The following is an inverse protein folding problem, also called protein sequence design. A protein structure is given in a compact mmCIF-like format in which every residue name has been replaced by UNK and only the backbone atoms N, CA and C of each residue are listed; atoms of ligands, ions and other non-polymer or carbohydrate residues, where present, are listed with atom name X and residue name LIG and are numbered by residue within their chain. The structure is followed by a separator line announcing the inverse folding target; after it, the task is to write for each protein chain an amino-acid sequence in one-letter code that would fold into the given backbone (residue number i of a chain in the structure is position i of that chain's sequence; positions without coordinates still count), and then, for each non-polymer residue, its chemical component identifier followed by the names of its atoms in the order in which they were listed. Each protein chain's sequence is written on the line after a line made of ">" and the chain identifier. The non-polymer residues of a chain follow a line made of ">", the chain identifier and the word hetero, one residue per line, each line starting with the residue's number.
data_IF_044968597446
#
_entry.id   IF_044968597446
#
_cell.length_a   1.000
_cell.length_b   1.000
_cell.length_c   1.000
_cell.angle_alpha   90.00
_cell.angle_beta   90.00
_cell.angle_gamma   90.00
#
_symmetry.space_group_name_H-M   'P 1'
#
loop_
_entity.id
_entity.type
_entity.pdbx_description
1 polymer ?
#
# COMPACT_ATOMS: atom_id res chain seq x y z
N UNK A 1 -7.93 -14.30 -14.36
CA UNK A 1 -7.90 -13.63 -13.11
C UNK A 1 -6.84 -13.76 -12.25
N UNK A 2 -6.00 -14.53 -11.74
CA UNK A 2 -5.14 -14.63 -11.00
C UNK A 2 -3.97 -13.20 -11.29
N UNK A 3 -3.27 -12.84 -12.33
CA UNK A 3 -2.97 -11.37 -12.47
C UNK A 3 -3.55 -9.90 -11.94
N UNK A 4 -4.70 -10.28 -11.84
CA UNK A 4 -5.10 -8.58 -11.21
C UNK A 4 -5.13 -8.75 -9.86
N UNK A 5 -5.77 -10.10 -9.02
CA UNK A 5 -5.26 -10.21 -8.14
C UNK A 5 -3.88 -9.64 -7.46
N UNK A 6 -2.96 -10.13 -8.26
CA UNK A 6 -1.34 -9.92 -7.64
C UNK A 6 -0.93 -8.79 -7.91
N UNK A 7 -1.48 -8.00 -8.55
CA UNK A 7 -1.37 -6.56 -9.08
C UNK A 7 -1.97 -5.67 -7.24
N UNK A 8 -3.54 -6.28 -7.43
CA UNK A 8 -3.99 -5.82 -6.12
C UNK A 8 -3.11 -5.87 -4.68
N UNK A 9 -2.70 -7.03 -4.55
CA UNK A 9 -1.45 -7.44 -3.45
C UNK A 9 -0.26 -6.63 -3.04
N UNK A 10 0.07 -6.63 -4.83
CA UNK A 10 1.87 -5.08 -4.49
C UNK A 10 0.88 -4.35 -4.84
N UNK A 11 0.00 -3.40 -4.60
CA UNK A 11 -0.34 -2.00 -4.67
C UNK A 11 -0.70 -1.86 -3.06
N UNK A 12 -1.43 -2.93 -2.18
CA UNK A 12 -1.89 -2.99 -0.52
C UNK A 12 -0.43 -2.87 -0.19
N UNK A 13 0.42 -3.46 -0.52
CA UNK A 13 1.82 -3.16 -0.08
C UNK A 13 2.50 -1.91 -0.14
N UNK A 14 2.65 -1.40 -1.31
CA UNK A 14 3.22 0.22 -1.66
C UNK A 14 2.08 1.32 -0.65
N UNK A 15 0.79 0.97 -0.90
CA UNK A 15 0.28 2.15 -0.34
C UNK A 15 0.36 1.94 0.96
N UNK A 16 0.16 0.67 2.05
CA UNK A 16 0.85 0.59 3.57
C UNK A 16 1.99 0.93 3.65
N UNK A 17 2.91 0.90 2.99
CA UNK A 17 4.49 1.33 3.31
C UNK A 17 4.50 2.47 3.01
N UNK A 18 3.50 3.35 2.17
CA UNK A 18 3.55 4.72 1.87
C UNK A 18 3.11 5.28 3.65
N UNK A 19 1.71 5.02 3.74
CA UNK A 19 1.13 5.41 5.01
C UNK A 19 2.20 5.80 6.47
N UNK A 20 2.84 4.14 6.07
CA UNK A 20 3.90 4.10 7.64
C UNK A 20 4.57 4.97 7.56
N UNK A 21 5.34 5.27 6.40
CA UNK A 21 6.73 6.06 6.12
C UNK A 21 6.26 7.55 6.48
N UNK A 22 5.03 8.07 6.10
CA UNK A 22 4.67 9.68 5.89
C UNK A 22 4.15 9.77 7.71
N UNK A 23 2.97 8.79 8.67
CA UNK A 23 3.32 8.45 9.47
C UNK A 23 4.83 8.80 10.57
N UNK A 24 5.77 8.13 9.99
CA UNK A 24 6.74 7.90 11.13
C UNK A 24 7.84 9.57 10.41
N UNK A 25 7.89 9.84 9.15
CA UNK A 25 8.50 11.29 9.14
C UNK A 25 7.97 12.73 9.58
N UNK A 26 6.51 12.52 10.19
CA UNK A 26 5.69 12.99 10.81
C UNK A 26 5.25 14.38 9.78
N UNK A 27 5.61 13.96 8.31
CA UNK A 27 4.91 14.78 7.23
C UNK A 27 3.50 14.18 6.91
N UNK A 28 2.39 15.83 6.39
CA UNK A 28 1.32 15.56 6.23
C UNK A 28 1.25 15.49 5.17
N UNK A 29 0.81 14.12 4.44
CA UNK A 29 -0.28 14.02 2.63
C UNK A 29 -0.79 14.97 2.10
N UNK A 30 -0.80 15.77 1.78
CA UNK A 30 -1.63 17.09 0.80
C UNK A 30 -3.25 16.04 1.43
N UNK A 31 -3.86 17.51 1.36
CA UNK A 31 -5.53 16.73 1.83
C UNK A 31 -6.02 15.70 0.26
N UNK A 32 -5.90 16.11 -1.19
CA UNK A 32 -6.09 15.72 -2.41
C UNK A 32 -5.36 14.54 -2.39
N UNK A 33 -4.45 14.29 -2.05
CA UNK A 33 -3.51 13.30 -2.05
C UNK A 33 -4.11 12.21 -1.33
N UNK A 34 -4.57 12.56 0.10
CA UNK A 34 -5.10 11.78 0.93
C UNK A 34 -6.40 11.35 0.37
N UNK A 35 -7.29 12.68 0.21
CA UNK A 35 -8.47 11.70 -0.67
C UNK A 35 -8.39 10.33 -1.74
N UNK A 36 -7.21 10.84 -2.48
CA UNK A 36 -6.97 9.63 -3.64
C UNK A 36 -6.38 8.08 -2.75
N UNK A 37 -5.53 8.41 -1.80
CA UNK A 37 -4.84 7.39 -1.24
C UNK A 37 -6.22 6.27 -0.65
N UNK A 38 -7.03 7.19 0.10
CA UNK A 38 -8.25 6.68 0.77
C UNK A 38 -9.43 5.96 -0.01
N UNK A 39 -9.47 6.39 -1.35
CA UNK A 39 -10.13 5.99 -2.39
C UNK A 39 -9.21 4.69 -2.82
N UNK A 40 -8.19 4.27 -2.96
CA UNK A 40 -7.53 3.37 -3.82
C UNK A 40 -7.62 2.65 -2.44
N UNK A 41 -7.08 2.85 -1.23
CA UNK A 41 -7.11 2.25 -0.51
C UNK A 41 -8.09 1.22 0.00
N UNK A 42 -9.50 2.08 -0.30
CA UNK A 42 -11.32 1.27 -0.36
C UNK A 42 -11.22 0.26 -1.38
N UNK A 43 -11.01 0.67 -2.51
CA UNK A 43 -10.89 -0.08 -3.60
C UNK A 43 -9.93 -1.41 -3.59
N UNK A 44 -9.23 -1.57 -3.00
CA UNK A 44 -8.43 -2.52 -2.58
C UNK A 44 -8.49 -3.35 -1.44
N UNK A 45 -9.29 -3.15 -0.37
CA UNK A 45 -9.75 -3.81 0.35
C UNK A 45 -11.37 -4.62 -0.37
N UNK A 46 -11.52 -3.86 -1.25
CA UNK A 46 -12.91 -4.52 -2.05
C UNK A 46 -12.71 -5.76 -2.79
N UNK A 47 -11.53 -5.49 -3.71
CA UNK A 47 -11.12 -6.28 -4.36
C UNK A 47 -10.11 -7.43 -3.69
N UNK A 48 -9.60 -7.43 -2.21
CA UNK A 48 -8.94 -8.28 -2.20
C UNK A 48 -9.26 -9.14 -0.87
N UNK A 49 -9.60 -10.40 -0.99
CA UNK A 49 -10.04 -11.06 0.38
C UNK A 49 -9.11 -10.43 1.36
N UNK A 50 -9.89 -10.36 2.97
CA UNK A 50 -9.64 -9.64 4.02
C UNK A 50 -8.49 -9.86 4.40
N UNK A 51 -8.65 -11.28 4.54
CA UNK A 51 -6.98 -12.10 5.29
C UNK A 51 -5.63 -11.84 3.67
N UNK A 52 -5.62 -11.46 2.50
CA UNK A 52 -4.90 -11.29 1.71
C UNK A 52 -4.41 -9.47 2.03
N UNK A 53 -5.70 -8.93 2.26
CA UNK A 53 -5.80 -7.78 1.95
C UNK A 53 -4.59 -7.05 3.63
N UNK A 54 -5.12 -7.79 4.63
CA UNK A 54 -4.08 -7.81 6.05
C UNK A 54 -2.66 -7.93 5.95
N UNK A 55 -2.55 -9.34 5.76
CA UNK A 55 -0.93 -9.46 5.63
C UNK A 55 -0.37 -8.82 4.31
N UNK A 56 -0.84 -8.15 3.00
CA UNK A 56 -0.42 -7.71 2.18
C UNK A 56 -0.15 -6.20 3.15
N UNK A 57 -1.15 -5.46 3.66
CA UNK A 57 -0.58 -4.17 4.38
C UNK A 57 0.02 -4.44 5.94
N UNK A 58 0.63 -5.65 6.62
CA UNK A 58 1.49 -5.95 7.44
C UNK A 58 3.05 -5.94 7.03
N UNK A 59 2.96 -6.12 5.48
CA UNK A 59 4.10 -6.29 4.64
C UNK A 59 4.58 -5.14 4.66
N UNK A 60 3.74 -4.22 4.19
CA UNK A 60 4.24 -2.80 3.49
C UNK A 60 4.48 -2.22 4.60
N UNK A 61 3.48 -1.52 5.14
CA UNK A 61 4.06 -1.15 7.11
C UNK A 61 5.18 -1.41 7.63
N UNK A 62 5.25 -2.61 7.24
CA UNK A 62 6.84 -2.49 7.69
C UNK A 62 8.17 -2.42 7.03
N UNK A 63 7.89 -2.07 5.79
CA UNK A 63 9.10 -1.54 5.00
C UNK A 63 9.97 -0.59 5.45
N UNK A 64 11.07 0.03 5.08
CA UNK A 64 11.91 0.60 4.83
C UNK A 64 11.66 1.75 4.18
N UNK A 65 12.17 2.69 3.85
CA UNK A 65 12.32 3.35 2.51
C UNK A 65 12.87 2.82 1.77
N UNK A 66 14.47 2.14 1.88
CA UNK A 66 15.34 1.36 1.02
C UNK A 66 14.46 0.20 0.10
N UNK A 67 13.52 -0.38 1.61
CA UNK A 67 12.60 -1.40 0.93
C UNK A 67 11.68 -1.33 -0.12
N UNK A 68 10.77 0.01 0.33
CA UNK A 68 9.55 0.37 -0.56
C UNK A 68 10.09 0.28 -1.77
N UNK A 69 11.33 0.92 -2.40
CA UNK A 69 11.32 1.69 -3.46
C UNK A 69 12.08 0.33 -4.08
N UNK A 70 13.20 0.00 -3.74
CA UNK A 70 13.45 -2.03 -3.97
C UNK A 70 11.79 -2.65 -4.56
N UNK A 71 11.26 -2.82 -3.83
CA UNK A 71 9.54 -3.50 -3.61
C UNK A 71 9.09 -2.68 -5.36
N UNK A 72 9.31 -1.46 -5.46
CA UNK A 72 8.25 -0.87 -6.42
C UNK A 72 8.84 -0.97 -7.62
N UNK A 73 10.64 -0.86 -7.60
CA UNK A 73 11.46 -1.46 -8.90
C UNK A 73 11.19 -3.12 -9.79
N UNK A 74 11.29 -3.85 -8.21
CA UNK A 74 11.17 -5.55 -9.04
C UNK A 74 9.71 -5.34 -10.11
N UNK A 75 10.33 -5.68 -10.60
CA UNK A 75 9.23 -5.76 -12.54
C UNK A 75 8.59 -7.15 -12.68
#
# INVERSE_FOLDING_TARGET
>A
MALLGEQFDRAARLFAAMESLFDDSGFRVEKERRAEHDRNVSILRAKLDGKIFTNAWAEGSAMSWEDAVAYANKS
#
